data_IF_047039687334
#
_entry.id   IF_047039687334
#
_cell.length_a   1.000
_cell.length_b   1.000
_cell.length_c   1.000
_cell.angle_alpha   90.00
_cell.angle_beta   90.00
_cell.angle_gamma   90.00
#
_symmetry.space_group_name_H-M   'P 1'
#
loop_
_entity.id
_entity.type
_entity.pdbx_description
1 polymer ?
#
# COMPACT_ATOMS: atom_id res chain seq x y z
N UNK A 1 17.71 14.80 -17.61
CA UNK A 1 18.26 13.36 -16.88
C UNK A 1 16.94 13.53 -16.35
N UNK A 2 15.89 12.56 -15.75
CA UNK A 2 14.74 12.00 -15.21
C UNK A 2 15.73 11.24 -13.96
N UNK A 3 16.25 12.17 -12.76
CA UNK A 3 15.77 11.42 -11.35
C UNK A 3 14.71 10.72 -10.83
N UNK A 4 14.27 9.93 -11.32
CA UNK A 4 13.11 9.11 -11.00
C UNK A 4 13.42 8.51 -9.82
N UNK A 5 13.08 8.66 -8.60
CA UNK A 5 14.00 7.88 -7.34
C UNK A 5 13.40 6.66 -8.14
N UNK A 6 14.30 6.18 -8.04
CA UNK A 6 14.49 4.36 -7.97
C UNK A 6 13.76 4.13 -7.15
N UNK A 7 12.40 3.20 -7.19
CA UNK A 7 11.81 2.39 -6.00
C UNK A 7 12.20 1.62 -5.77
N UNK A 8 12.13 1.41 -4.38
CA UNK A 8 12.74 0.13 -3.53
C UNK A 8 12.27 -1.06 -3.79
N UNK A 9 10.90 -1.59 -4.41
CA UNK A 9 10.16 -2.29 -4.48
C UNK A 9 9.23 -1.80 -5.99
N UNK A 10 8.65 -2.85 -6.40
CA UNK A 10 7.90 -2.92 -7.66
C UNK A 10 6.29 -1.93 -6.94
N UNK A 11 5.61 -1.08 -7.98
CA UNK A 11 4.89 -0.73 -7.43
C UNK A 11 3.42 -1.18 -7.36
N UNK A 12 2.38 -0.97 -6.92
CA UNK A 12 1.25 -1.29 -6.53
C UNK A 12 0.49 -1.02 -8.24
N UNK A 13 0.13 -2.31 -9.05
CA UNK A 13 -0.53 -2.37 -10.33
C UNK A 13 -1.83 -1.76 -9.98
N UNK A 14 -2.53 -1.18 -11.54
CA UNK A 14 -3.87 -0.72 -11.18
C UNK A 14 -4.90 -2.13 -10.91
N UNK A 15 -4.37 -3.10 -12.00
CA UNK A 15 -5.30 -4.43 -11.54
C UNK A 15 -4.43 -4.87 -10.47
N UNK A 16 -3.95 -5.33 -9.26
CA UNK A 16 -4.33 -5.49 -8.00
C UNK A 16 -3.24 -6.85 -8.07
N UNK A 17 -2.78 -7.24 -9.24
CA UNK A 17 -2.23 -9.27 -9.59
C UNK A 17 -1.17 -8.84 -8.24
N UNK A 18 -0.12 -7.94 -8.09
CA UNK A 18 1.19 -7.33 -7.37
C UNK A 18 0.29 -7.48 -5.72
N UNK A 19 -0.58 -7.32 -5.72
CA UNK A 19 -1.40 -6.69 -4.37
C UNK A 19 -0.48 -7.51 -3.04
N UNK A 20 -0.44 -8.75 -3.18
CA UNK A 20 -0.17 -9.31 -1.64
C UNK A 20 1.61 -9.00 -1.73
N UNK A 21 2.68 -9.50 -2.88
CA UNK A 21 3.76 -8.81 -2.73
C UNK A 21 3.86 -7.27 -2.09
N UNK A 22 3.10 -6.23 -2.57
CA UNK A 22 3.34 -4.67 -2.34
C UNK A 22 2.53 -4.58 -0.76
N UNK A 23 2.09 -5.39 -0.15
CA UNK A 23 1.64 -5.75 0.78
C UNK A 23 2.54 -5.61 2.13
N UNK A 24 3.09 -6.88 1.83
CA UNK A 24 4.22 -7.52 2.39
C UNK A 24 5.70 -6.35 2.45
N UNK A 25 6.31 -5.80 1.46
CA UNK A 25 6.93 -5.17 0.83
C UNK A 25 7.19 -4.20 2.04
N UNK A 26 5.75 -3.27 1.56
CA UNK A 26 5.37 -1.69 2.18
C UNK A 26 5.50 -2.18 3.80
N UNK A 27 5.10 -2.67 4.35
CA UNK A 27 5.14 -3.25 5.83
C UNK A 27 5.93 -3.46 6.42
N UNK A 28 6.85 -4.49 5.61
CA UNK A 28 8.21 -4.54 6.50
C UNK A 28 9.32 -3.01 6.18
N UNK A 29 9.05 -2.31 5.03
CA UNK A 29 10.00 -0.99 4.73
C UNK A 29 8.99 -0.12 6.04
N UNK A 30 7.85 0.03 5.97
CA UNK A 30 7.38 1.03 7.19
C UNK A 30 8.07 0.55 8.62
N UNK A 31 7.62 -0.74 8.98
CA UNK A 31 8.53 -1.21 9.86
C UNK A 31 9.61 -1.20 10.29
N UNK A 32 10.96 -1.09 9.38
CA UNK A 32 12.20 -1.13 9.40
C UNK A 32 12.82 0.70 9.48
N UNK A 33 11.35 1.71 9.19
CA UNK A 33 11.05 2.79 9.51
C UNK A 33 10.86 3.27 10.64
N UNK A 34 10.44 2.82 11.19
CA UNK A 34 9.04 3.22 12.73
C UNK A 34 7.82 3.62 12.49
N UNK A 35 7.11 3.61 11.46
CA UNK A 35 5.97 3.68 10.71
C UNK A 35 4.95 2.94 10.44
N UNK A 36 5.71 1.63 10.84
CA UNK A 36 4.32 0.49 10.58
C UNK A 36 2.52 0.93 11.73
N UNK A 37 2.90 1.81 13.07
CA UNK A 37 1.86 2.56 13.47
C UNK A 37 0.94 3.51 13.04
N UNK A 38 1.72 4.17 11.76
CA UNK A 38 0.54 4.98 10.86
C UNK A 38 -0.43 4.55 9.83
N UNK A 39 -0.34 3.55 9.80
CA UNK A 39 -1.54 2.36 8.98
C UNK A 39 -1.81 1.28 9.58
N UNK A 40 -2.24 1.55 10.83
CA UNK A 40 -2.76 1.08 12.17
C UNK A 40 -4.03 1.89 12.56
N UNK A 41 -5.20 1.00 13.24
CA UNK A 41 -6.66 1.98 13.59
C UNK A 41 -5.85 2.33 15.22
N UNK A 42 -6.83 3.40 15.15
CA UNK A 42 -5.94 4.31 16.42
C UNK A 42 -4.69 4.49 16.86
N UNK A 43 -4.05 4.93 16.07
CA UNK A 43 -2.60 5.38 16.03
C UNK A 43 -2.50 6.38 16.62
N UNK A 44 -1.65 7.02 17.11
CA UNK A 44 -1.21 8.30 17.88
C UNK A 44 0.02 8.71 17.30
N UNK A 45 0.13 8.46 16.10
CA UNK A 45 1.62 8.68 15.27
C UNK A 45 1.29 10.15 14.65
N UNK A 46 2.72 10.80 15.04
CA UNK A 46 2.65 11.95 14.68
C UNK A 46 2.04 12.47 12.95
N UNK A 47 1.64 13.98 12.73
CA UNK A 47 0.94 14.26 11.84
C UNK A 47 2.44 13.95 10.66
N UNK A 48 3.61 14.50 10.78
CA UNK A 48 5.04 14.57 10.00
C UNK A 48 5.05 12.73 9.94
N UNK A 49 5.05 11.83 10.36
CA UNK A 49 4.71 10.66 9.85
C UNK A 49 3.98 9.80 9.63
N UNK A 50 2.67 10.40 9.43
CA UNK A 50 1.60 10.33 8.39
C UNK A 50 2.50 10.77 7.63
N UNK A 51 2.03 12.23 7.04
CA UNK A 51 2.74 12.64 6.00
C UNK A 51 4.12 12.00 5.69
N UNK A 52 4.89 11.51 5.48
CA UNK A 52 5.76 10.55 5.53
C UNK A 52 5.78 9.03 4.74
N UNK A 53 4.50 8.31 5.71
CA UNK A 53 3.75 7.21 4.71
C UNK A 53 3.08 7.51 3.69
N UNK A 54 2.41 8.83 3.67
CA UNK A 54 1.42 8.73 2.67
C UNK A 54 2.42 9.15 1.20
N UNK A 55 3.61 10.05 1.65
CA UNK A 55 4.51 9.86 0.54
C UNK A 55 5.09 8.84 0.02
N UNK A 56 5.17 7.78 1.07
CA UNK A 56 5.83 6.63 0.63
C UNK A 56 4.88 5.43 0.03
N UNK A 57 3.75 5.25 0.67
CA UNK A 57 2.60 4.67 -0.31
C UNK A 57 2.23 4.97 -2.09
N UNK A 58 2.00 6.53 -1.40
CA UNK A 58 1.84 7.17 -3.03
C UNK A 58 2.99 6.73 -4.06
N UNK A 59 4.41 6.97 -3.80
CA UNK A 59 5.39 6.63 -4.64
C UNK A 59 5.39 5.49 -5.07
N UNK A 60 4.77 4.46 -4.44
CA UNK A 60 4.59 2.99 -4.59
C UNK A 60 3.42 2.71 -5.71
N UNK A 61 2.70 3.94 -5.63
CA UNK A 61 1.61 3.59 -6.30
C UNK A 61 1.95 3.75 -8.33
N UNK A 62 1.32 2.94 -9.06
CA UNK A 62 0.90 2.70 -10.41
C UNK A 62 -0.11 4.17 -10.73
N UNK A 63 0.34 5.24 -11.89
CA UNK A 63 -0.05 6.52 -11.95
C UNK A 63 -1.38 6.66 -11.98
N UNK A 64 -2.13 5.51 -12.30
CA UNK A 64 -3.89 5.30 -12.13
C UNK A 64 -4.33 5.72 -11.42
N UNK A 65 -3.53 5.16 -10.05
CA UNK A 65 -3.92 5.07 -8.41
C UNK A 65 -3.96 6.01 -7.91
N UNK A 66 -2.24 6.94 -8.31
CA UNK A 66 -2.10 8.24 -7.73
C UNK A 66 -2.92 9.57 -7.93
N UNK A 67 -3.60 9.15 -9.41
CA UNK A 67 -4.93 9.94 -9.88
C UNK A 67 -6.63 9.85 -9.03
N UNK A 68 -6.50 8.75 -8.60
CA UNK A 68 -7.78 7.70 -8.39
C UNK A 68 -7.93 8.30 -6.60
N UNK A 69 -6.32 8.22 -6.09
CA UNK A 69 -6.61 8.65 -4.41
C UNK A 69 -5.75 9.71 -4.74
N UNK A 70 -5.69 10.59 -5.44
CA UNK A 70 -5.17 12.36 -4.81
C UNK A 70 -5.95 12.83 -4.21
N UNK A 71 -6.93 12.53 -3.56
CA UNK A 71 -7.62 13.62 -2.72
C UNK A 71 -7.69 13.14 -1.14
N UNK A 72 -7.49 11.56 -1.11
CA UNK A 72 -6.93 11.09 0.38
C UNK A 72 -5.76 11.71 1.01
N UNK A 73 -6.56 12.33 1.98
CA UNK A 73 -4.98 12.83 2.72
C UNK A 73 -4.48 12.17 3.86
N UNK A 74 -5.08 10.92 4.77
CA UNK A 74 -4.89 10.47 5.49
C UNK A 74 -4.03 8.73 5.61
N UNK A 75 -3.02 8.60 5.95
CA UNK A 75 -2.23 7.41 5.46
C UNK A 75 -3.19 5.60 5.88
N UNK A 76 -3.83 5.79 7.01
CA UNK A 76 -4.58 4.81 7.36
C UNK A 76 -5.57 4.51 6.08
N UNK A 77 -6.51 5.61 6.17
CA UNK A 77 -8.01 5.76 4.74
C UNK A 77 -6.98 5.15 3.96
N UNK A 78 -6.13 6.03 3.30
CA UNK A 78 -5.55 4.95 2.08
C UNK A 78 -4.90 3.93 2.02
N UNK A 79 -4.70 3.73 3.00
CA UNK A 79 -4.48 1.79 3.19
C UNK A 79 -5.44 0.69 3.41
N UNK A 80 -6.42 1.10 3.62
CA UNK A 80 -7.53 0.65 4.50
C UNK A 80 -8.08 0.51 2.84
N UNK A 81 -8.33 1.39 2.12
CA UNK A 81 -8.87 1.92 0.45
C UNK A 81 -8.33 0.53 -0.24
N UNK A 82 -7.20 1.00 -0.25
CA UNK A 82 -6.56 -0.09 -0.76
C UNK A 82 -6.31 -1.82 -0.99
N UNK A 83 -6.77 -1.99 0.54
CA UNK A 83 -7.06 -3.33 1.27
C UNK A 83 -8.12 -3.43 0.99
N UNK A 84 -9.40 -2.75 0.77
CA UNK A 84 -10.54 -3.55 0.30
C UNK A 84 -10.99 -3.53 -0.91
N UNK A 85 -10.25 -2.96 -1.71
CA UNK A 85 -10.19 -2.87 -3.20
C UNK A 85 -9.46 -3.86 -3.32
N UNK A 86 -9.09 -4.78 -3.02
CA UNK A 86 -7.68 -6.06 -3.70
C UNK A 86 -7.67 -7.05 -2.55
N UNK A 87 -8.14 -7.11 -1.46
CA UNK A 87 -8.21 -8.45 -0.60
C UNK A 87 -9.18 -9.11 -1.23
N UNK A 88 -9.93 -9.16 -2.00
CA UNK A 88 -10.62 -10.35 -2.76
C UNK A 88 -9.93 -10.84 -3.55
N UNK A 89 -8.32 -10.78 -4.12
CA UNK A 89 -8.01 -11.47 -4.73
C UNK A 89 -6.80 -12.58 -4.12
N UNK A 90 -7.03 -11.98 -2.51
CA UNK A 90 -6.43 -12.99 -1.17
C UNK A 90 -7.41 -14.66 -1.87
N UNK A 91 -8.63 -14.03 -1.87
CA UNK A 91 -9.83 -15.18 -2.18
C UNK A 91 -8.93 -16.17 -3.74
N UNK A 92 -9.17 -15.27 -4.67
CA UNK A 92 -9.10 -15.99 -5.81
C UNK A 92 -7.27 -16.76 -6.24
N UNK A 93 -6.40 -16.61 -5.39
CA UNK A 93 -5.36 -17.09 -5.32
C UNK A 93 -5.29 -18.50 -4.63
N UNK A 94 -6.14 -19.02 -4.19
CA UNK A 94 -6.23 -19.96 -3.24
C UNK A 94 -6.61 -20.74 -4.12
N UNK A 95 -5.76 -22.05 -4.85
CA UNK A 95 -7.15 -23.26 -5.30
C UNK A 95 -7.98 -23.60 -4.79
N UNK A 96 -9.11 -23.45 -4.99
CA UNK A 96 -10.24 -23.78 -4.53
C UNK A 96 -9.73 -25.98 -4.09
N UNK A 97 -9.41 -25.99 -2.89
CA UNK A 97 -9.62 -27.06 -2.35
C UNK A 97 -11.10 -27.92 -2.92
N UNK A 98 -11.55 -28.18 -4.55
CA UNK A 98 -12.31 -29.34 -4.24
C UNK A 98 -11.77 -30.66 -3.63
N UNK A 99 -12.32 -30.38 -2.65
CA UNK A 99 -12.64 -32.25 -2.09
C UNK A 99 -13.52 -33.07 -2.69
N UNK A 100 -12.80 -33.70 -3.52
CA UNK A 100 -13.98 -34.83 -4.18
C UNK A 100 -15.01 -35.57 -2.80
#
# INVERSE_FOLDING_TARGET
MSNLSKLEFVALDVTGKNYLSWVLNAEIHLAAKGFDATITQGNEASSQDKAKTMIFIHHHLDEGLKIEYLTVKDSLELWTDLKERYDHLKATMLPTARYE
#
